data_IF_407149658046
#
_entry.id   IF_407149658046
#
_cell.length_a   1.000
_cell.length_b   1.000
_cell.length_c   1.000
_cell.angle_alpha   90.00
_cell.angle_beta   90.00
_cell.angle_gamma   90.00
#
_symmetry.space_group_name_H-M   'P 1'
#
loop_
_entity.id
_entity.type
_entity.pdbx_description
1 polymer ?
#
# COMPACT_ATOMS: atom_id res chain seq x y z
N UNK A 1 -12.37 -22.89 7.51
CA UNK A 1 -11.40 -22.41 6.53
C UNK A 1 -11.30 -21.40 6.52
N UNK A 2 -10.21 -20.47 6.81
CA UNK A 2 -9.58 -18.97 6.82
C UNK A 2 -9.92 -18.40 5.39
N UNK A 3 -10.75 -17.12 5.39
CA UNK A 3 -11.13 -16.20 3.74
C UNK A 3 -10.12 -15.42 4.40
N UNK A 4 -9.34 -14.86 3.16
CA UNK A 4 -8.42 -13.96 2.88
C UNK A 4 -9.07 -12.66 1.55
N UNK A 5 -8.93 -11.72 1.67
CA UNK A 5 -8.95 -10.56 0.85
C UNK A 5 -7.53 -10.28 0.65
N UNK A 6 -7.20 -9.79 -0.78
CA UNK A 6 -5.78 -9.11 -1.07
C UNK A 6 -6.30 -8.29 -2.10
N UNK A 7 -6.19 -7.05 -1.70
CA UNK A 7 -6.77 -5.92 -2.48
C UNK A 7 -4.95 -4.83 -3.27
N UNK A 8 -5.23 -5.25 -4.68
CA UNK A 8 -3.79 -4.72 -5.43
C UNK A 8 -3.22 -5.69 -5.79
N UNK A 9 -3.73 -7.43 -6.26
CA UNK A 9 -3.81 -8.29 -6.39
C UNK A 9 -3.49 -8.46 -7.50
N UNK A 10 -3.36 -7.54 -8.47
CA UNK A 10 -2.92 -8.03 -9.92
C UNK A 10 -1.34 -7.21 -9.63
N UNK A 11 -0.92 -6.44 -8.95
CA UNK A 11 0.18 -6.08 -8.48
C UNK A 11 1.22 -6.98 -8.16
N UNK A 12 2.34 -6.47 -8.09
CA UNK A 12 3.85 -6.89 -7.68
C UNK A 12 3.74 -8.14 -6.36
N UNK A 13 2.88 -6.98 -5.42
CA UNK A 13 3.31 -7.99 -4.11
C UNK A 13 2.01 -8.28 -4.21
N UNK A 14 1.02 -8.14 -3.98
CA UNK A 14 -0.35 -8.31 -4.04
C UNK A 14 -0.32 -9.89 -4.75
N UNK A 15 0.31 -9.96 -5.73
CA UNK A 15 -0.27 -11.47 -6.45
C UNK A 15 1.18 -12.55 -5.90
N UNK A 16 1.95 -12.28 -5.34
CA UNK A 16 2.83 -12.98 -4.40
C UNK A 16 2.48 -13.05 -2.93
N UNK A 17 1.42 -12.25 -2.31
CA UNK A 17 0.93 -12.52 -1.19
C UNK A 17 -0.22 -14.08 -1.69
N UNK A 18 -1.02 -13.17 -3.01
CA UNK A 18 -2.04 -14.05 -2.70
C UNK A 18 -1.64 -15.78 -3.19
N UNK A 19 -0.49 -15.87 -3.86
CA UNK A 19 -0.15 -17.04 -4.33
C UNK A 19 0.23 -17.53 -2.91
N UNK A 20 1.30 -17.19 -2.27
CA UNK A 20 1.45 -17.80 -0.76
C UNK A 20 0.02 -18.09 0.35
N UNK A 21 -0.89 -17.05 0.18
CA UNK A 21 -1.67 -17.46 0.69
C UNK A 21 -2.98 -19.01 0.29
N UNK A 22 -2.97 -18.59 -1.22
CA UNK A 22 -3.47 -20.33 -1.96
C UNK A 22 -2.73 -21.25 -1.45
N UNK A 23 -1.48 -21.22 -1.49
CA UNK A 23 -0.45 -22.71 -1.17
C UNK A 23 -0.51 -22.84 0.44
N UNK A 24 -0.76 -21.65 1.19
CA UNK A 24 -1.28 -22.00 3.08
C UNK A 24 -2.89 -22.85 2.96
N UNK A 25 -3.70 -23.03 2.25
CA UNK A 25 -5.23 -23.91 1.94
C UNK A 25 -6.38 -22.43 2.24
N UNK A 26 -5.75 -21.20 1.95
CA UNK A 26 -6.74 -20.10 2.45
C UNK A 26 -7.85 -20.35 1.39
N UNK A 27 -8.53 -19.57 1.53
CA UNK A 27 -9.71 -19.30 0.49
C UNK A 27 -10.04 -17.92 0.26
N UNK A 28 -9.46 -17.59 -0.70
CA UNK A 28 -8.64 -16.28 -1.55
C UNK A 28 -9.47 -15.53 -2.37
N UNK A 29 -10.06 -14.34 -1.83
CA UNK A 29 -10.68 -13.32 -2.82
C UNK A 29 -9.54 -12.24 -3.25
N UNK A 30 -9.10 -11.98 -4.79
CA UNK A 30 -8.59 -11.40 -5.14
C UNK A 30 -9.32 -9.61 -5.90
N UNK A 31 -8.97 -8.48 -5.48
CA UNK A 31 -9.43 -7.18 -5.55
C UNK A 31 -8.62 -6.71 -6.08
N UNK A 32 -8.80 -5.92 -7.23
CA UNK A 32 -8.05 -4.96 -8.45
C UNK A 32 -9.27 -4.78 -9.57
N UNK A 33 -8.47 -3.48 -9.72
CA UNK A 33 -9.23 -2.34 -10.71
C UNK A 33 -8.48 -2.57 -11.93
N UNK A 34 -7.38 -3.21 -12.26
CA UNK A 34 -6.69 -3.35 -13.45
C UNK A 34 -6.31 -1.84 -14.20
N UNK A 35 -5.77 -1.32 -12.70
CA UNK A 35 -4.60 0.35 -13.75
C UNK A 35 -4.18 0.39 -14.95
N UNK A 36 -5.30 0.87 -16.06
CA UNK A 36 -5.05 0.68 -17.58
C UNK A 36 -3.58 1.07 -17.47
N UNK A 37 -2.72 2.03 -16.98
CA UNK A 37 -1.50 2.25 -16.66
C UNK A 37 -0.81 1.26 -16.76
N UNK A 38 -0.73 0.31 -16.13
CA UNK A 38 -0.10 -1.17 -15.14
C UNK A 38 -0.43 -2.19 -15.98
N UNK A 39 -1.57 -2.19 -16.17
CA UNK A 39 -2.58 -3.50 -16.58
C UNK A 39 -2.94 -3.33 -18.15
N UNK A 40 -2.25 -2.80 -19.21
CA UNK A 40 -2.73 -2.02 -20.38
C UNK A 40 -3.37 -3.70 -21.53
N UNK A 41 -2.79 -4.82 -20.88
CA UNK A 41 -3.78 -5.95 -21.43
C UNK A 41 -4.41 -6.62 -21.02
N UNK A 42 -5.01 -6.15 -19.85
CA UNK A 42 -6.10 -6.46 -18.69
C UNK A 42 -6.08 -7.61 -18.20
N UNK A 43 -6.47 -8.45 -17.58
CA UNK A 43 -6.10 -9.60 -15.86
C UNK A 43 -4.81 -10.20 -16.31
N UNK A 44 -4.00 -10.04 -15.65
CA UNK A 44 -2.68 -10.95 -15.73
C UNK A 44 -2.64 -12.32 -15.50
N UNK A 45 -2.04 -13.11 -16.24
CA UNK A 45 -2.03 -14.19 -15.80
C UNK A 45 -1.79 -14.78 -14.78
N UNK A 46 -0.78 -14.21 -13.91
CA UNK A 46 -0.04 -14.77 -13.04
C UNK A 46 -1.11 -14.65 -11.88
N UNK A 47 -2.48 -14.21 -11.85
CA UNK A 47 -3.39 -14.02 -11.36
C UNK A 47 -3.89 -15.83 -10.61
N UNK A 48 -3.59 -16.02 -9.48
CA UNK A 48 -4.08 -17.31 -9.20
C UNK A 48 -5.50 -18.01 -9.64
N UNK A 49 -5.52 -18.94 -10.51
CA UNK A 49 -6.85 -19.34 -10.76
C UNK A 49 -7.76 -19.91 -10.04
N UNK A 50 -7.00 -20.12 -8.66
CA UNK A 50 -7.65 -20.71 -7.31
C UNK A 50 -8.24 -19.60 -6.22
N UNK A 51 -7.98 -18.91 -6.76
CA UNK A 51 -8.90 -17.25 -6.27
C UNK A 51 -9.71 -16.71 -6.49
N UNK A 52 -10.32 -16.59 -6.16
CA UNK A 52 -11.81 -15.74 -6.92
C UNK A 52 -11.95 -14.02 -6.77
N UNK A 53 -11.58 -13.67 -7.97
CA UNK A 53 -11.22 -12.75 -8.56
C UNK A 53 -12.39 -11.82 -8.93
N UNK A 54 -12.25 -10.86 -7.70
CA UNK A 54 -13.48 -9.33 -8.12
C UNK A 54 -12.62 -8.55 -8.63
N UNK A 55 -13.18 -7.90 -10.16
CA UNK A 55 -12.27 -6.48 -10.86
C UNK A 55 -12.91 -5.52 -10.33
N UNK A 56 -12.89 -4.08 -9.52
CA UNK A 56 -13.45 -3.55 -8.94
C UNK A 56 -12.44 -2.77 -8.14
N UNK A 57 -12.76 -1.15 -8.14
CA UNK A 57 -11.74 -0.09 -7.62
C UNK A 57 -12.18 -0.01 -6.02
N UNK A 58 -10.97 0.21 -5.48
CA UNK A 58 -10.92 0.11 -3.66
C UNK A 58 -11.50 1.89 -3.43
N UNK A 59 -11.82 2.53 -4.64
CA UNK A 59 -12.54 4.30 -4.18
C UNK A 59 -14.12 3.83 -4.82
N UNK A 60 -15.01 2.44 -5.13
CA UNK A 60 -15.87 1.85 -4.99
C UNK A 60 -16.50 1.60 -4.13
N UNK A 61 -17.31 2.09 -3.24
CA UNK A 61 -17.96 1.23 -1.74
C UNK A 61 -18.21 0.35 -2.07
N UNK A 62 -19.35 0.05 -3.39
CA UNK A 62 -20.15 -1.67 -3.49
C UNK A 62 -19.02 -2.80 -3.77
N UNK A 63 -18.17 -2.11 -4.84
CA UNK A 63 -17.11 -3.08 -4.74
C UNK A 63 -16.05 -3.86 -3.67
N UNK A 64 -16.07 -2.67 -2.46
CA UNK A 64 -15.76 -2.68 -1.59
C UNK A 64 -16.28 -3.68 -0.73
N UNK A 65 -17.57 -3.56 -0.40
CA UNK A 65 -18.57 -4.55 -0.09
C UNK A 65 -18.75 -5.50 -0.34
N UNK A 66 -18.75 -6.09 -1.57
CA UNK A 66 -18.69 -7.25 -2.20
C UNK A 66 -17.48 -8.12 -1.87
N UNK A 67 -16.15 -7.53 -1.96
CA UNK A 67 -14.88 -7.94 -1.70
C UNK A 67 -14.92 -8.26 -0.38
N UNK A 68 -15.45 -7.36 0.51
CA UNK A 68 -15.11 -7.96 1.92
C UNK A 68 -16.43 -8.60 2.84
N UNK A 69 -17.07 -9.52 2.09
CA UNK A 69 -18.53 -10.41 2.28
C UNK A 69 -17.63 -11.81 2.63
N UNK A 70 -17.79 -12.07 4.03
CA UNK A 70 -17.16 -13.60 4.50
C UNK A 70 -15.79 -13.82 5.20
N UNK A 71 -14.93 -12.18 4.43
CA UNK A 71 -13.61 -12.52 4.55
C UNK A 71 -13.24 -12.15 6.58
N UNK A 72 -12.36 -13.28 6.22
CA UNK A 72 -11.58 -13.05 7.72
C UNK A 72 -10.39 -12.19 8.01
N UNK A 73 -9.49 -12.24 7.06
CA UNK A 73 -8.32 -11.31 7.17
C UNK A 73 -8.37 -10.04 5.84
N UNK A 74 -7.69 -8.72 5.79
CA UNK A 74 -7.90 -8.28 4.89
C UNK A 74 -5.80 -8.06 4.45
N UNK A 75 -5.08 -8.28 3.41
CA UNK A 75 -4.23 -7.69 2.89
C UNK A 75 -4.23 -6.89 1.68
N UNK A 76 -4.08 -5.31 2.78
CA UNK A 76 -4.20 -4.27 1.56
C UNK A 76 -3.01 -3.68 0.76
N UNK A 77 -3.47 -4.08 -0.50
CA UNK A 77 -1.96 -3.93 -0.87
C UNK A 77 -2.40 -2.81 -2.11
N UNK A 78 -3.51 -2.46 -2.40
CA UNK A 78 -3.99 -1.70 -3.71
C UNK A 78 -3.38 -0.31 -2.92
N UNK A 79 -2.74 0.03 -4.11
CA UNK A 79 -1.98 1.92 -3.77
C UNK A 79 -2.13 2.47 -5.42
N UNK A 80 -1.83 3.12 -5.38
CA UNK A 80 -1.70 4.38 -6.44
C UNK A 80 0.16 5.00 -6.41
N UNK A 81 0.55 4.84 -7.44
CA UNK A 81 2.41 4.99 -7.53
C UNK A 81 3.08 5.91 -8.43
N UNK A 82 3.93 6.30 -8.51
CA UNK A 82 4.56 6.78 -9.96
C UNK A 82 5.08 8.00 -9.34
N UNK A 83 6.15 8.07 -10.44
CA UNK A 83 6.72 9.65 -10.45
C UNK A 83 5.88 11.04 -11.04
N UNK A 84 4.63 10.94 -11.17
CA UNK A 84 3.76 12.31 -11.55
C UNK A 84 2.59 11.98 -11.19
N UNK A 85 2.54 12.75 -9.86
CA UNK A 85 1.22 12.71 -8.94
C UNK A 85 0.31 13.21 -9.52
N UNK A 86 -0.74 12.77 -10.14
CA UNK A 86 -2.37 12.65 -10.04
C UNK A 86 -2.36 12.93 -8.26
N UNK A 87 -2.22 14.35 -8.01
CA UNK A 87 -2.28 14.20 -6.76
C UNK A 87 -3.62 13.50 -5.76
N UNK A 88 -4.69 14.31 -6.44
CA UNK A 88 -6.14 14.00 -5.99
C UNK A 88 -6.06 12.49 -6.01
N UNK A 89 -5.82 11.78 -7.33
CA UNK A 89 -5.74 10.17 -7.34
C UNK A 89 -5.13 9.42 -6.68
N UNK A 90 -3.82 9.92 -6.42
CA UNK A 90 -2.98 9.17 -4.88
C UNK A 90 -3.96 9.08 -3.69
N UNK A 91 -4.38 10.64 -3.36
CA UNK A 91 -5.08 10.33 -2.40
C UNK A 91 -6.30 9.71 -2.27
N UNK A 92 -7.19 9.85 -3.44
CA UNK A 92 -8.24 9.18 -3.40
C UNK A 92 -8.08 7.48 -3.15
N UNK A 93 -6.82 7.18 -3.86
CA UNK A 93 -6.78 5.72 -4.30
C UNK A 93 -6.08 5.11 -2.70
N UNK A 94 -5.18 5.83 -2.10
CA UNK A 94 -4.53 5.40 -0.82
C UNK A 94 -4.76 5.87 0.55
N UNK A 95 -5.55 6.97 0.80
CA UNK A 95 -5.90 7.66 1.91
C UNK A 95 -7.53 7.10 1.77
N UNK A 96 -8.61 7.58 1.07
CA UNK A 96 -10.04 7.95 1.35
C UNK A 96 -10.07 6.29 0.54
N UNK A 97 -9.54 5.60 -0.21
CA UNK A 97 -10.17 4.51 -0.31
C UNK A 97 -9.79 3.01 0.70
N UNK A 98 -8.77 3.47 1.79
CA UNK A 98 -7.98 2.56 2.50
C UNK A 98 -9.35 3.11 3.94
N UNK A 99 -9.52 4.61 3.94
CA UNK A 99 -10.78 4.73 4.93
C UNK A 99 -12.25 4.29 4.55
N UNK A 100 -12.32 4.41 3.65
CA UNK A 100 -13.99 4.08 2.79
C UNK A 100 -13.77 2.42 3.51
N UNK A 101 -13.11 1.32 2.96
CA UNK A 101 -13.13 -0.01 3.64
C UNK A 101 -12.99 -0.01 4.85
N UNK A 102 -11.81 1.19 5.60
CA UNK A 102 -12.62 0.33 7.33
C UNK A 102 -14.31 1.60 7.54
N UNK A 103 -14.91 2.03 7.13
CA UNK A 103 -15.69 2.40 7.20
C UNK A 103 -17.32 1.65 6.52
N UNK A 104 -16.48 0.88 5.52
CA UNK A 104 -17.58 -0.32 5.28
C UNK A 104 -17.40 -1.22 6.22
N UNK A 105 -16.30 -2.02 6.64
CA UNK A 105 -16.36 -2.86 7.83
C UNK A 105 -16.93 -2.44 9.05
N UNK A 106 -16.39 -1.70 9.51
CA UNK A 106 -17.38 -0.65 11.01
C UNK A 106 -18.67 -1.02 10.88
N UNK A 107 -19.76 -0.20 9.78
CA UNK A 107 -20.51 -0.34 9.35
C UNK A 107 -21.55 -1.42 9.09
N UNK A 108 -20.92 -2.16 8.78
CA UNK A 108 -21.57 -3.65 8.25
C UNK A 108 -21.41 -4.65 9.29
N UNK A 109 -20.50 -4.20 10.73
CA UNK A 109 -20.00 -5.03 11.53
C UNK A 109 -19.76 -6.46 10.74
N UNK A 110 -18.67 -6.36 9.82
CA UNK A 110 -17.89 -7.50 9.38
C UNK A 110 -16.90 -8.13 10.19
N UNK A 111 -17.03 -9.44 10.16
CA UNK A 111 -16.12 -9.85 11.12
C UNK A 111 -14.46 -10.49 10.85
N UNK A 112 -13.88 -9.21 10.41
CA UNK A 112 -12.66 -9.15 10.16
C UNK A 112 -11.59 -9.21 11.15
N UNK A 113 -10.72 -9.84 11.70
CA UNK A 113 -9.57 -9.89 12.68
C UNK A 113 -8.64 -9.41 12.84
N UNK A 114 -8.66 -9.07 11.06
CA UNK A 114 -6.84 -8.13 11.25
C UNK A 114 -6.55 -7.52 9.48
N UNK A 115 -6.20 -6.54 9.44
CA UNK A 115 -6.13 -6.13 8.43
C UNK A 115 -4.54 -5.73 8.40
N UNK A 116 -3.78 -6.40 7.42
CA UNK A 116 -2.22 -6.02 7.18
C UNK A 116 -2.28 -4.67 5.80
N UNK A 117 -1.70 -3.47 6.09
CA UNK A 117 -1.79 -2.47 5.29
C UNK A 117 -0.25 -2.46 4.83
N UNK A 118 -0.24 -2.34 3.70
CA UNK A 118 0.96 -1.84 2.64
C UNK A 118 1.53 -0.53 3.41
N UNK A 119 2.14 0.06 3.63
CA UNK A 119 3.13 2.04 4.23
C UNK A 119 4.04 1.35 3.18
N UNK A 120 4.66 2.75 3.27
CA UNK A 120 5.49 2.80 2.17
C UNK A 120 6.80 3.72 3.13
N UNK A 121 8.14 4.29 2.87
CA UNK A 121 8.96 4.81 3.30
C UNK A 121 8.83 5.95 2.78
N UNK A 122 8.31 6.62 2.44
CA UNK A 122 7.30 8.37 1.78
C UNK A 122 7.07 8.75 3.09
N UNK A 123 6.41 7.62 4.38
CA UNK A 123 5.70 8.25 5.38
C UNK A 123 6.38 9.28 6.55
N UNK A 124 8.25 8.54 6.08
CA UNK A 124 9.21 8.82 7.53
C UNK A 124 10.49 9.98 6.54
N UNK A 125 9.72 10.66 5.13
CA UNK A 125 10.51 11.63 4.84
C UNK A 125 12.29 11.41 4.51
N UNK A 126 12.98 11.68 5.00
CA UNK A 126 14.63 11.68 4.58
C UNK A 126 15.02 10.13 5.97
N UNK A 127 13.94 9.97 6.64
CA UNK A 127 14.42 8.85 7.52
C UNK A 127 14.79 9.51 9.05
N UNK A 128 15.37 8.21 9.79
CA UNK A 128 16.18 8.60 10.83
C UNK A 128 17.60 8.73 10.73
N UNK A 129 18.76 8.97 11.24
CA UNK A 129 19.59 8.80 10.84
C UNK A 129 20.68 8.86 12.03
N UNK A 130 21.99 8.53 12.25
CA UNK A 130 22.74 8.05 13.38
C UNK A 130 23.59 9.29 12.97
N UNK A 131 23.42 10.33 14.56
CA UNK A 131 24.25 11.72 14.35
C UNK A 131 25.48 10.90 15.30
N UNK A 132 27.16 11.07 14.88
CA UNK A 132 28.45 11.09 15.24
C UNK A 132 28.43 12.00 16.91
N UNK A 133 27.32 13.02 17.28
CA UNK A 133 27.38 13.33 18.52
C UNK A 133 26.26 13.58 19.20
N UNK A 134 24.61 12.94 18.58
CA UNK A 134 24.12 12.93 19.37
C UNK A 134 23.21 12.23 19.41
N UNK A 135 23.75 10.99 18.69
CA UNK A 135 22.88 9.81 18.01
C UNK A 135 21.91 9.32 17.25
N UNK A 136 20.88 9.12 17.18
CA UNK A 136 19.44 8.56 16.72
C UNK A 136 18.98 10.49 16.56
N UNK A 137 18.98 10.63 15.21
CA UNK A 137 18.28 11.60 15.03
C UNK A 137 17.38 11.93 14.13
N UNK A 138 16.26 12.94 13.98
CA UNK A 138 15.14 12.77 12.88
C UNK A 138 15.31 13.85 11.88
N UNK A 139 15.79 13.81 10.38
CA UNK A 139 16.73 14.89 10.02
C UNK A 139 15.17 15.84 9.35
N UNK A 140 14.95 17.22 8.87
CA UNK A 140 13.91 17.62 8.09
C UNK A 140 14.69 17.57 6.57
N UNK A 141 13.32 17.51 5.76
CA UNK A 141 13.39 17.96 4.41
C UNK A 141 14.79 18.65 4.20
N UNK A 142 15.65 18.05 3.18
CA UNK A 142 16.73 18.73 2.73
C UNK A 142 16.42 19.85 2.26
N UNK A 143 16.80 21.34 2.19
CA UNK A 143 16.53 22.30 1.60
C UNK A 143 16.99 21.98 0.03
N UNK A 144 16.29 22.92 -0.86
CA UNK A 144 16.48 23.09 -2.12
C UNK A 144 17.58 23.33 -2.64
N UNK A 145 18.39 24.80 -1.85
CA UNK A 145 19.70 25.03 -1.70
C UNK A 145 20.93 24.18 -1.97
N UNK A 146 20.70 23.13 -1.06
CA UNK A 146 21.21 22.10 -0.66
C UNK A 146 22.16 21.17 -1.79
N UNK A 147 20.50 20.61 -2.44
CA UNK A 147 20.70 19.95 -3.64
C UNK A 147 21.08 20.09 -4.56
N UNK A 148 20.57 21.65 -4.61
CA UNK A 148 21.32 22.37 -6.48
C UNK A 148 22.71 22.70 -6.26
N UNK A 149 22.97 23.06 -4.71
CA UNK A 149 24.95 22.49 -4.07
C UNK A 149 25.63 21.09 -4.60
N UNK A 150 24.91 19.98 -4.93
CA UNK A 150 25.06 19.06 -5.52
C UNK A 150 25.72 18.20 -3.56
N UNK A 151 24.92 18.59 -2.78
CA UNK A 151 25.11 18.37 -1.34
C UNK A 151 23.67 16.99 -0.81
N UNK A 152 24.09 16.04 -1.45
CA UNK A 152 22.85 14.81 -1.04
C UNK A 152 22.90 14.32 0.17
N UNK A 153 23.81 14.38 1.29
CA UNK A 153 24.33 14.14 2.44
C UNK A 153 22.88 13.93 3.78
N UNK A 154 22.46 13.60 4.26
CA UNK A 154 21.54 13.69 5.09
C UNK A 154 22.18 14.43 6.40
N UNK A 155 21.79 15.46 7.13
CA UNK A 155 22.36 16.05 8.03
C UNK A 155 21.69 16.24 9.34
N UNK A 156 22.51 16.16 10.48
CA UNK A 156 22.12 15.91 11.81
C UNK A 156 21.45 17.58 12.19
N UNK A 157 19.66 17.49 12.17
CA UNK A 157 19.37 19.02 12.80
C UNK A 157 19.63 19.93 13.75
N UNK A 158 20.56 19.25 14.42
CA UNK A 158 21.46 19.78 15.65
C UNK A 158 22.56 20.47 15.31
N UNK A 159 23.52 19.74 14.83
CA UNK A 159 25.05 20.11 14.28
C UNK A 159 25.17 20.26 13.16
N UNK A 160 24.53 19.61 12.12
CA UNK A 160 24.87 19.83 10.86
C UNK A 160 25.90 18.85 10.30
N UNK A 161 25.76 17.51 10.89
CA UNK A 161 26.96 16.31 10.61
C UNK A 161 26.29 15.66 10.20
N UNK A 162 26.81 15.13 9.02
CA UNK A 162 26.79 14.02 8.31
C UNK A 162 26.42 12.59 9.01
N UNK A 163 24.74 12.36 8.59
CA UNK A 163 24.34 11.15 9.54
C UNK A 163 24.53 9.54 8.90
N UNK A 164 25.10 8.90 9.63
CA UNK A 164 24.88 7.70 8.86
C UNK A 164 23.69 6.62 8.83
#
# INVERSE_FOLDING_TARGET
MKCALVTGAAGLIGSHVLDLLVREGWQVRALDNLEPQTHRRGKPAWINSNAEFVQGDIRNRDAITTALDGIDVVFHQAAYGGYMPEIAKYVHVNSLGTAQMLEVIREKNLPIKKIVVASSQAVYSEGAGECPKHGLVFPRVRPIEQLRDGDWEVHCPICGAITG
#
